data_IF_154280887003
#
_entry.id   IF_154280887003
#
_cell.length_a   1.000
_cell.length_b   1.000
_cell.length_c   1.000
_cell.angle_alpha   90.00
_cell.angle_beta   90.00
_cell.angle_gamma   90.00
#
_symmetry.space_group_name_H-M   'P 1'
#
loop_
_entity.id
_entity.type
_entity.pdbx_description
1 polymer ?
#
# COMPACT_ATOMS: atom_id res chain seq x y z
N UNK A 1 -9.25 7.35 -18.37
CA UNK A 1 -10.09 8.21 -19.05
C UNK A 1 -11.18 8.76 -19.60
N UNK A 2 -12.02 9.08 -19.54
CA UNK A 2 -13.63 8.98 -19.98
C UNK A 2 -13.84 10.21 -20.74
N UNK A 3 -14.73 10.32 -21.87
CA UNK A 3 -15.01 11.33 -22.01
C UNK A 3 -16.63 11.07 -22.57
N UNK A 4 -17.28 12.24 -22.71
CA UNK A 4 -18.93 11.96 -23.04
C UNK A 4 -19.48 11.71 -24.61
N UNK A 5 -17.87 12.49 -25.19
CA UNK A 5 -18.27 12.53 -26.61
C UNK A 5 -16.41 12.41 -27.15
N UNK A 6 -16.68 12.36 -28.75
CA UNK A 6 -15.62 11.80 -29.09
C UNK A 6 -14.60 13.52 -29.10
N UNK A 7 -13.45 13.49 -28.69
CA UNK A 7 -12.50 14.10 -28.86
C UNK A 7 -11.33 14.40 -29.46
N UNK A 8 -10.15 15.57 -29.50
CA UNK A 8 -9.87 15.28 -30.67
C UNK A 8 -8.71 16.46 -29.95
N UNK A 9 -7.96 16.50 -30.69
CA UNK A 9 -6.23 17.49 -30.56
C UNK A 9 -6.15 18.47 -31.30
N UNK A 10 -7.24 18.68 -32.04
CA UNK A 10 -7.45 19.72 -33.19
C UNK A 10 -8.75 20.29 -33.20
N UNK A 11 -8.90 21.54 -33.53
CA UNK A 11 -10.43 21.89 -33.81
C UNK A 11 -11.19 21.32 -34.93
N UNK A 12 -12.26 21.85 -34.91
CA UNK A 12 -13.00 20.58 -36.51
C UNK A 12 -12.72 19.76 -36.34
N UNK A 13 -12.86 18.81 -35.15
CA UNK A 13 -12.92 17.05 -34.87
C UNK A 13 -12.32 16.46 -35.62
N UNK A 14 -10.79 16.93 -35.09
CA UNK A 14 -9.42 16.69 -36.50
C UNK A 14 -8.60 16.12 -35.52
N UNK A 15 -7.85 15.14 -36.04
CA UNK A 15 -6.49 14.79 -35.03
C UNK A 15 -6.83 14.22 -33.64
N UNK A 16 -5.78 12.58 -33.45
CA UNK A 16 -5.75 11.86 -32.35
C UNK A 16 -5.15 12.79 -31.29
N UNK A 17 -5.92 12.08 -30.05
CA UNK A 17 -5.04 12.64 -29.07
C UNK A 17 -4.08 12.40 -28.43
N UNK A 18 -2.69 12.62 -28.02
CA UNK A 18 -1.16 12.43 -27.84
C UNK A 18 -0.76 12.45 -26.44
N UNK A 19 0.14 12.07 -26.04
CA UNK A 19 0.33 11.85 -24.77
C UNK A 19 0.77 13.39 -23.80
N UNK A 20 0.81 14.45 -24.94
CA UNK A 20 1.20 15.65 -24.27
C UNK A 20 -0.36 16.35 -24.12
N UNK A 21 -1.38 15.83 -24.09
CA UNK A 21 -2.64 16.67 -24.18
C UNK A 21 -3.33 16.35 -22.90
N UNK A 22 -2.59 15.90 -22.05
CA UNK A 22 -3.17 15.45 -20.81
C UNK A 22 -1.66 15.50 -19.69
N UNK A 23 -1.42 16.10 -18.63
CA UNK A 23 -0.91 16.71 -17.72
C UNK A 23 -1.67 15.96 -16.58
N UNK A 24 -0.23 15.04 -15.81
CA UNK A 24 -0.53 14.55 -14.37
C UNK A 24 0.31 15.48 -13.30
N UNK A 25 -0.40 15.33 -12.39
CA UNK A 25 0.20 15.58 -10.86
C UNK A 25 0.12 14.41 -10.02
N UNK A 26 1.29 14.06 -9.08
CA UNK A 26 1.06 13.53 -7.65
C UNK A 26 1.18 13.71 -6.50
N UNK A 27 0.59 13.43 -5.96
CA UNK A 27 0.75 14.20 -4.33
C UNK A 27 0.64 13.18 -3.22
N UNK A 28 1.02 13.32 -1.92
CA UNK A 28 0.94 12.04 -0.72
C UNK A 28 1.79 11.13 -0.96
N UNK A 29 2.03 10.43 -0.15
CA UNK A 29 2.93 9.19 -0.32
C UNK A 29 4.47 9.53 -0.93
N UNK A 30 5.15 8.44 -1.30
CA UNK A 30 6.35 8.10 -1.31
C UNK A 30 6.67 8.01 -2.71
N UNK A 31 6.21 7.50 -3.91
CA UNK A 31 6.22 7.96 -4.93
C UNK A 31 6.34 9.25 -6.01
N UNK A 32 7.19 9.33 -6.77
CA UNK A 32 7.06 10.28 -7.69
C UNK A 32 6.62 10.01 -9.62
N UNK A 33 5.83 11.27 -10.05
CA UNK A 33 5.80 10.89 -11.48
C UNK A 33 7.23 11.15 -11.83
N UNK A 34 7.78 9.90 -12.90
CA UNK A 34 9.10 10.03 -13.96
C UNK A 34 8.80 10.89 -14.86
N UNK A 35 7.27 11.05 -14.87
CA UNK A 35 7.37 12.04 -16.48
C UNK A 35 5.75 12.45 -15.53
N UNK A 36 5.55 14.16 -15.67
CA UNK A 36 4.26 14.97 -16.15
C UNK A 36 3.37 14.80 -16.73
N UNK A 37 3.68 14.28 -18.07
CA UNK A 37 2.44 13.55 -19.14
C UNK A 37 2.12 11.87 -19.58
N UNK A 38 1.31 11.68 -19.72
CA UNK A 38 1.76 9.89 -19.87
C UNK A 38 2.56 9.37 -20.75
N UNK A 39 2.88 7.63 -20.28
CA UNK A 39 3.46 7.35 -21.31
C UNK A 39 3.51 6.38 -22.38
N UNK A 40 2.18 6.60 -22.36
CA UNK A 40 1.54 5.87 -23.36
C UNK A 40 0.06 6.64 -23.51
N UNK A 41 -0.43 6.35 -24.55
CA UNK A 41 -1.96 6.19 -25.02
C UNK A 41 -2.62 4.82 -25.53
N UNK A 42 -3.65 4.36 -25.29
CA UNK A 42 -4.53 3.41 -25.92
C UNK A 42 -6.05 4.22 -26.00
N UNK A 43 -6.62 4.00 -27.68
CA UNK A 43 -7.99 4.42 -27.27
C UNK A 43 -8.92 3.48 -27.69
N UNK A 44 -10.20 3.15 -26.83
CA UNK A 44 -11.24 2.26 -27.11
C UNK A 44 -12.47 3.20 -27.11
N UNK A 45 -12.91 3.89 -28.33
CA UNK A 45 -13.95 4.56 -28.33
C UNK A 45 -13.66 6.13 -27.57
N UNK A 46 -14.39 6.76 -27.08
CA UNK A 46 -13.95 7.52 -25.83
C UNK A 46 -13.42 7.31 -24.65
N UNK A 47 -13.10 5.97 -24.28
CA UNK A 47 -12.12 5.93 -22.85
C UNK A 47 -10.82 5.59 -23.30
N UNK A 48 -10.09 6.60 -23.17
CA UNK A 48 -8.36 6.17 -23.07
C UNK A 48 -7.65 6.01 -21.69
N UNK A 49 -6.89 5.17 -22.19
CA UNK A 49 -5.89 4.70 -21.40
C UNK A 49 -4.49 4.72 -21.26
N UNK A 50 -4.58 5.90 -19.55
CA UNK A 50 -3.05 6.22 -20.12
C UNK A 50 -1.92 5.89 -19.36
N UNK A 51 -1.13 5.41 -19.57
CA UNK A 51 0.36 4.85 -18.96
C UNK A 51 0.83 6.16 -18.17
N UNK A 52 0.97 5.57 -16.95
CA UNK A 52 1.70 5.81 -16.01
C UNK A 52 3.25 5.80 -15.70
N UNK A 53 4.24 6.81 -15.78
CA UNK A 53 5.43 6.69 -15.41
C UNK A 53 5.45 7.01 -13.82
N UNK A 54 5.79 6.04 -13.23
CA UNK A 54 6.23 6.63 -11.69
C UNK A 54 7.77 6.05 -11.25
N UNK A 55 8.42 6.69 -10.37
CA UNK A 55 9.36 5.96 -9.50
C UNK A 55 9.47 6.40 -7.93
N UNK A 56 9.56 5.22 -7.39
CA UNK A 56 10.04 4.60 -6.29
C UNK A 56 8.92 3.74 -6.38
N UNK A 57 7.78 3.77 -4.96
CA UNK A 57 7.39 2.91 -4.73
C UNK A 57 5.76 3.10 -3.81
N UNK A 58 4.69 3.14 -4.78
CA UNK A 58 3.23 3.61 -3.89
C UNK A 58 3.11 3.41 -2.93
N UNK A 59 2.48 4.38 -1.92
CA UNK A 59 2.27 3.59 -0.51
C UNK A 59 0.58 4.69 -0.56
N UNK A 60 0.21 5.00 -1.62
CA UNK A 60 -1.47 5.57 -1.43
C UNK A 60 -1.46 6.99 -2.55
N UNK A 61 -0.69 7.28 -2.74
CA UNK A 61 -0.78 8.86 -3.80
C UNK A 61 -1.40 8.73 -4.33
N UNK A 62 -1.71 10.24 -4.39
CA UNK A 62 -3.41 10.71 -5.22
C UNK A 62 -2.90 11.38 -6.35
N UNK A 63 -2.99 10.44 -7.19
CA UNK A 63 -2.83 10.86 -8.97
C UNK A 63 -4.31 11.72 -9.52
N UNK A 64 -3.74 12.99 -10.27
CA UNK A 64 -4.88 13.85 -10.91
C UNK A 64 -4.44 13.63 -12.19
N UNK A 65 -5.16 13.65 -13.11
CA UNK A 65 -5.05 14.16 -14.23
C UNK A 65 -5.85 15.57 -14.86
N UNK A 66 -5.23 16.11 -15.80
CA UNK A 66 -6.17 17.47 -16.59
C UNK A 66 -5.64 17.36 -17.83
N UNK A 67 -6.91 17.78 -18.58
CA UNK A 67 -6.68 18.01 -20.18
C UNK A 67 -5.38 19.34 -20.03
N UNK A 68 -4.25 19.21 -21.00
CA UNK A 68 -3.72 20.77 -20.78
C UNK A 68 -4.28 21.72 -21.92
N UNK A 69 -4.19 22.85 -21.24
CA UNK A 69 -4.70 24.31 -22.07
C UNK A 69 -4.47 24.35 -23.68
N UNK A 70 -5.41 24.34 -24.61
CA UNK A 70 -5.55 24.32 -25.85
C UNK A 70 -5.30 22.88 -26.26
N UNK A 71 -5.32 22.07 -25.47
CA UNK A 71 -5.21 20.71 -26.03
C UNK A 71 -5.93 19.61 -26.48
N UNK A 72 -7.12 19.88 -25.89
CA UNK A 72 -8.68 18.64 -26.09
C UNK A 72 -9.73 19.42 -26.70
N UNK A 73 -10.34 18.93 -27.71
CA UNK A 73 -11.60 19.21 -27.75
C UNK A 73 -12.96 18.95 -28.43
N UNK A 74 -13.93 19.23 -28.63
CA UNK A 74 -14.93 18.34 -29.31
C UNK A 74 -15.17 18.77 -30.84
N UNK A 75 -15.79 17.64 -31.85
CA UNK A 75 -16.09 18.11 -33.04
C UNK A 75 -16.62 19.46 -33.48
N UNK A 76 -17.29 20.65 -32.35
CA UNK A 76 -17.94 21.35 -32.72
C UNK A 76 -16.54 22.49 -32.14
N UNK A 77 -15.27 22.68 -31.45
CA UNK A 77 -14.40 22.93 -31.44
C UNK A 77 -14.30 23.80 -29.69
N UNK A 78 -15.38 23.48 -29.25
CA UNK A 78 -15.44 23.53 -27.58
C UNK A 78 -14.35 22.40 -26.77
N UNK A 79 -13.03 23.41 -26.40
CA UNK A 79 -12.20 23.21 -25.50
C UNK A 79 -12.73 22.38 -24.52
N UNK A 80 -12.01 21.41 -23.83
CA UNK A 80 -12.35 20.80 -22.68
C UNK A 80 -11.64 21.57 -21.69
N UNK A 81 -12.16 21.62 -20.64
CA UNK A 81 -12.11 22.46 -19.20
C UNK A 81 -10.33 21.63 -18.32
N UNK A 82 -9.70 22.13 -17.87
CA UNK A 82 -8.59 22.15 -17.43
C UNK A 82 -8.70 21.96 -15.99
N UNK A 83 -10.20 22.49 -15.46
CA UNK A 83 -10.58 22.34 -14.31
C UNK A 83 -11.56 20.85 -13.92
N UNK A 84 -11.29 19.75 -13.70
CA UNK A 84 -12.14 18.68 -13.89
C UNK A 84 -12.68 18.66 -12.47
N UNK A 85 -13.87 17.63 -11.85
CA UNK A 85 -14.20 16.90 -10.37
C UNK A 85 -14.04 15.96 -10.45
N UNK A 86 -13.58 14.87 -11.36
CA UNK A 86 -13.41 13.36 -11.25
C UNK A 86 -12.38 13.15 -11.88
N UNK A 87 -11.60 13.80 -11.64
CA UNK A 87 -10.00 13.12 -11.82
C UNK A 87 -9.15 12.91 -11.14
N UNK A 88 -9.45 12.06 -10.25
CA UNK A 88 -8.16 12.07 -9.37
C UNK A 88 -8.26 10.48 -8.98
N UNK A 89 -7.23 9.59 -8.59
CA UNK A 89 -7.48 8.60 -8.30
C UNK A 89 -6.36 7.84 -7.30
N UNK A 90 -6.41 7.07 -6.02
CA UNK A 90 -5.58 6.55 -5.25
C UNK A 90 -5.11 5.72 -6.24
N UNK A 91 -3.57 5.69 -6.10
CA UNK A 91 -2.40 4.46 -6.47
C UNK A 91 -2.44 3.64 -5.38
N UNK A 92 -2.36 2.12 -5.55
CA UNK A 92 -2.23 1.17 -4.49
C UNK A 92 -1.17 1.38 -4.22
N UNK A 93 -1.48 1.03 -2.49
CA UNK A 93 -0.11 0.60 -1.86
C UNK A 93 0.57 -0.79 -2.01
N UNK A 94 1.67 -0.56 -2.44
CA UNK A 94 2.24 -2.20 -3.14
C UNK A 94 3.46 -1.97 -1.89
N UNK A 95 3.83 -1.06 -0.40
CA UNK A 95 5.18 -1.35 0.19
C UNK A 95 4.07 -2.57 1.29
N UNK A 96 4.92 -3.22 1.97
CA UNK A 96 4.84 -4.25 2.75
C UNK A 96 4.89 -3.59 4.11
N UNK A 97 4.21 -4.70 4.77
CA UNK A 97 3.84 -3.95 6.75
C UNK A 97 5.65 -3.93 7.73
N UNK A 98 6.13 -2.85 8.23
CA UNK A 98 6.93 -2.93 8.69
C UNK A 98 6.10 -2.86 10.15
N UNK A 99 7.63 -3.56 10.98
CA UNK A 99 7.33 -3.42 12.49
C UNK A 99 7.61 -2.09 13.41
N UNK A 100 6.36 -1.43 13.69
CA UNK A 100 6.47 0.08 14.78
C UNK A 100 6.61 0.04 16.23
N UNK A 101 5.98 -1.32 16.46
CA UNK A 101 6.56 -1.32 18.15
C UNK A 101 6.52 -2.93 18.84
N UNK A 102 7.35 -3.35 19.12
CA UNK A 102 7.23 -4.13 20.52
C UNK A 102 6.89 -4.04 21.60
N UNK A 103 6.04 -4.81 22.32
CA UNK A 103 5.30 -4.24 23.16
C UNK A 103 4.53 -5.62 24.31
N UNK A 104 4.63 -5.36 25.64
CA UNK A 104 3.22 -6.21 26.33
C UNK A 104 2.42 -5.82 27.28
N UNK A 105 1.05 -6.35 26.93
CA UNK A 105 -0.10 -5.95 27.37
C UNK A 105 0.09 -6.41 28.66
N UNK A 106 0.74 -7.27 29.00
CA UNK A 106 1.43 -8.05 30.61
C UNK A 106 2.16 -6.79 31.55
N UNK A 107 1.38 -6.68 32.39
CA UNK A 107 2.34 -5.22 33.50
C UNK A 107 3.95 -5.75 33.58
N UNK A 108 4.61 -5.27 34.16
CA UNK A 108 5.82 -5.74 34.50
C UNK A 108 5.68 -5.83 35.56
N UNK A 109 6.44 -7.20 36.00
CA UNK A 109 6.42 -7.87 37.48
C UNK A 109 7.18 -9.13 37.41
N UNK A 110 7.28 -10.32 38.80
CA UNK A 110 7.94 -11.02 38.85
C UNK A 110 7.10 -12.16 38.63
N UNK A 111 7.22 -13.26 37.50
CA UNK A 111 6.34 -14.01 37.11
C UNK A 111 6.48 -15.53 37.28
N UNK A 112 6.18 -16.39 38.23
CA UNK A 112 6.29 -17.67 38.08
C UNK A 112 6.56 -18.52 36.95
N UNK A 113 6.57 -19.80 37.32
CA UNK A 113 7.04 -21.10 36.19
C UNK A 113 5.31 -20.99 36.05
N UNK A 114 4.79 -21.09 34.69
CA UNK A 114 3.90 -21.37 34.17
C UNK A 114 3.15 -20.20 33.88
N UNK A 115 3.10 -19.26 34.47
CA UNK A 115 2.75 -17.74 34.31
C UNK A 115 3.08 -17.37 32.53
N UNK A 116 1.60 -16.77 31.96
CA UNK A 116 1.37 -16.06 30.61
C UNK A 116 1.99 -14.97 30.27
N UNK A 117 3.13 -14.42 29.47
CA UNK A 117 3.11 -13.10 29.59
C UNK A 117 2.85 -12.84 27.67
N UNK A 118 1.83 -12.00 27.58
CA UNK A 118 1.36 -11.91 25.93
C UNK A 118 2.42 -10.86 25.81
N UNK A 119 3.14 -11.30 24.33
CA UNK A 119 4.09 -10.60 23.74
C UNK A 119 3.49 -9.69 22.39
N UNK A 120 3.19 -8.71 22.26
CA UNK A 120 2.48 -7.98 20.85
C UNK A 120 3.55 -6.92 19.98
N UNK A 121 3.53 -7.67 18.81
CA UNK A 121 4.18 -7.12 17.83
C UNK A 121 3.03 -6.32 16.99
N UNK A 122 3.25 -5.07 17.02
CA UNK A 122 2.57 -3.96 16.13
C UNK A 122 3.17 -3.65 14.81
N UNK A 123 2.40 -3.50 13.50
CA UNK A 123 2.73 -3.42 12.14
C UNK A 123 2.30 -1.82 11.98
N UNK A 124 2.84 -1.49 10.97
CA UNK A 124 2.16 -0.17 10.08
C UNK A 124 1.06 -0.67 9.05
N UNK A 125 0.48 -1.53 8.95
CA UNK A 125 -0.50 -2.09 8.28
C UNK A 125 -0.93 -3.37 8.64
N UNK A 126 -2.23 -3.78 8.12
CA UNK A 126 -3.00 -5.25 8.65
C UNK A 126 -2.01 -6.46 8.03
N UNK A 127 -1.71 -7.27 8.98
CA UNK A 127 -0.70 -8.49 8.15
C UNK A 127 -1.56 -9.60 8.46
N UNK A 128 -1.66 -10.37 7.40
CA UNK A 128 -2.55 -11.88 7.31
C UNK A 128 -0.92 -12.69 7.50
N UNK A 129 -1.53 -13.44 8.55
CA UNK A 129 -0.87 -14.55 8.79
C UNK A 129 -1.18 -16.12 7.94
N UNK A 130 0.19 -16.84 7.16
CA UNK A 130 -0.27 -17.87 6.11
C UNK A 130 -0.27 -18.70 7.00
N UNK A 131 -1.41 -19.20 7.75
CA UNK A 131 -1.27 -20.89 8.41
C UNK A 131 -1.08 -21.96 7.70
N UNK A 132 -1.56 -22.02 6.41
CA UNK A 132 -0.74 -22.77 5.80
C UNK A 132 0.82 -23.24 5.33
N UNK A 133 1.52 -22.19 6.13
CA UNK A 133 2.62 -22.07 6.09
C UNK A 133 3.44 -22.68 7.68
N UNK A 134 2.28 -22.97 8.58
CA UNK A 134 2.74 -23.69 9.97
C UNK A 134 3.10 -25.28 9.53
N UNK A 135 4.67 -25.74 9.77
CA UNK A 135 5.48 -26.77 9.64
C UNK A 135 4.65 -27.73 10.56
N UNK A 136 4.94 -28.71 9.59
CA UNK A 136 4.07 -30.16 10.48
C UNK A 136 4.90 -30.71 11.50
N UNK A 137 6.15 -30.07 11.91
CA UNK A 137 6.32 -30.23 13.57
C UNK A 137 5.96 -29.51 14.48
N UNK A 138 5.36 -28.83 14.28
CA UNK A 138 4.70 -28.47 15.14
C UNK A 138 4.96 -26.84 15.91
N UNK A 139 5.86 -26.61 15.14
CA UNK A 139 6.46 -24.99 14.84
C UNK A 139 5.99 -24.57 14.13
N UNK A 140 5.13 -23.33 14.43
CA UNK A 140 4.41 -22.72 13.64
C UNK A 140 4.94 -21.45 13.01
N UNK A 141 5.09 -20.79 12.12
CA UNK A 141 5.53 -19.37 11.71
C UNK A 141 4.76 -18.40 11.29
N UNK A 142 4.30 -16.91 11.74
CA UNK A 142 5.72 -16.65 12.53
C UNK A 142 6.30 -16.99 13.73
N UNK A 143 7.32 -17.30 14.34
CA UNK A 143 8.11 -17.27 15.70
C UNK A 143 8.84 -15.82 16.08
N UNK A 144 8.83 -16.20 17.34
CA UNK A 144 9.69 -14.95 18.39
C UNK A 144 10.46 -15.53 19.21
N UNK A 145 11.97 -15.24 18.93
CA UNK A 145 12.65 -15.81 20.07
C UNK A 145 13.06 -14.81 21.13
N UNK A 146 12.49 -15.25 22.22
CA UNK A 146 12.97 -14.12 23.54
C UNK A 146 14.03 -14.74 24.06
N UNK A 147 15.05 -13.98 24.77
CA UNK A 147 15.80 -13.69 25.45
C UNK A 147 15.95 -14.29 26.84
N UNK A 148 16.00 -15.37 27.51
CA UNK A 148 14.96 -15.99 28.56
C UNK A 148 16.49 -16.38 29.53
N UNK A 149 17.13 -15.78 29.57
CA UNK A 149 18.78 -16.01 30.24
C UNK A 149 19.61 -16.97 29.27
N UNK A 150 20.65 -18.23 30.02
CA UNK A 150 21.25 -19.02 29.19
C UNK A 150 21.08 -19.30 28.04
N UNK A 151 19.87 -19.61 27.73
CA UNK A 151 18.85 -20.33 26.62
C UNK A 151 17.62 -19.49 25.95
N UNK A 152 17.54 -18.99 24.85
CA UNK A 152 16.50 -18.34 24.50
C UNK A 152 15.46 -19.45 24.40
N UNK A 153 14.55 -18.56 24.44
CA UNK A 153 13.13 -19.12 24.39
C UNK A 153 12.08 -19.25 22.72
N UNK A 154 12.03 -20.03 21.93
CA UNK A 154 11.19 -19.67 20.78
C UNK A 154 9.75 -20.24 20.96
N UNK A 155 8.92 -19.08 20.75
CA UNK A 155 7.60 -19.04 20.89
C UNK A 155 6.62 -19.23 19.71
N UNK A 156 6.05 -19.54 19.42
CA UNK A 156 4.74 -19.62 17.51
C UNK A 156 3.96 -18.29 18.13
N UNK A 157 3.43 -18.23 16.71
CA UNK A 157 2.28 -17.23 16.94
C UNK A 157 0.93 -17.28 17.44
N UNK A 158 0.21 -16.31 18.28
CA UNK A 158 -0.68 -17.23 19.38
C UNK A 158 -2.50 -16.69 18.47
N UNK A 159 -2.50 -15.27 17.93
CA UNK A 159 -3.72 -14.41 17.32
C UNK A 159 -2.96 -12.99 16.82
N UNK A 160 -4.31 -12.73 16.31
CA UNK A 160 -4.07 -11.05 15.39
C UNK A 160 -3.84 -10.90 14.38
N UNK A 161 -4.05 -12.21 13.53
CA UNK A 161 -4.22 -11.78 11.82
C UNK A 161 -5.11 -11.17 11.38
N UNK A 162 -4.98 -10.48 10.25
CA UNK A 162 -6.08 -9.57 9.29
C UNK A 162 -6.18 -8.10 10.04
N UNK A 163 -5.42 -7.88 11.73
CA UNK A 163 -4.89 -7.06 12.34
C UNK A 163 -3.47 -6.25 12.20
N UNK A 164 -3.46 -4.82 12.55
CA UNK A 164 -2.22 -4.34 12.72
C UNK A 164 -1.43 -5.07 13.84
N UNK A 165 -2.23 -5.95 14.85
CA UNK A 165 -1.25 -6.34 16.09
C UNK A 165 -1.20 -7.13 15.75
N UNK A 166 -0.02 -8.40 16.15
CA UNK A 166 0.20 -9.37 16.11
C UNK A 166 0.63 -10.08 17.35
N UNK A 167 -0.07 -11.12 18.23
CA UNK A 167 0.36 -11.77 19.46
C UNK A 167 1.09 -12.88 19.84
N UNK A 168 1.82 -13.38 20.63
CA UNK A 168 2.73 -14.25 21.11
C UNK A 168 2.61 -14.23 22.01
N UNK A 169 1.68 -15.47 22.92
CA UNK A 169 1.85 -15.68 24.28
C UNK A 169 3.43 -16.64 24.75
N UNK A 170 3.98 -15.83 26.13
CA UNK A 170 5.08 -16.85 26.48
C UNK A 170 4.48 -17.56 28.15
N UNK A 171 4.69 -18.77 27.75
CA UNK A 171 4.85 -19.44 29.05
C UNK A 171 6.06 -19.37 29.80
N UNK A 172 6.36 -19.20 30.95
CA UNK A 172 7.39 -19.17 32.17
C UNK A 172 7.63 -20.47 32.36
N UNK A 173 8.88 -21.15 31.84
CA UNK A 173 9.65 -22.19 32.03
C UNK A 173 10.71 -21.81 33.64
N UNK A 174 11.39 -23.12 33.96
CA UNK A 174 12.18 -23.59 34.81
C UNK A 174 13.47 -23.24 34.14
N UNK A 175 13.93 -22.15 35.09
CA UNK A 175 15.33 -21.23 34.49
C UNK A 175 14.92 -20.52 33.47
N UNK A 176 14.21 -19.51 33.20
CA UNK A 176 14.09 -18.73 32.48
C UNK A 176 14.16 -17.58 33.30
N UNK A 177 15.18 -16.68 33.08
CA UNK A 177 15.19 -15.05 33.92
C UNK A 177 15.41 -13.85 32.44
N UNK A 178 14.48 -12.90 33.44
CA UNK A 178 14.29 -11.42 32.67
C UNK A 178 15.63 -11.22 32.46
N UNK A 179 16.63 -10.51 31.59
CA UNK A 179 17.66 -9.53 31.62
C UNK A 179 17.49 -8.14 31.56
#
# INVERSE_FOLDING_TARGET
VTFSEAVYNATGGSGALEEADFAFSITGGTATLSSATPTSISINNNVYTLGIGLSGTSNGETLTVNPVDDGIYDAAGNEASTSQSNNTATLNDVTGPTITSVSSTTANGTYGIGDEIAITITFSENVIVNSALFEQDGTGRPRLTLETGSSDQAINYTSGSGGATLTWNYTVQSGNISS
#
